data_IF_030142273548
#
_entry.id   IF_030142273548
#
_cell.length_a   1.000
_cell.length_b   1.000
_cell.length_c   1.000
_cell.angle_alpha   90.00
_cell.angle_beta   90.00
_cell.angle_gamma   90.00
#
_symmetry.space_group_name_H-M   'P 1'
#
loop_
_entity.id
_entity.type
_entity.pdbx_description
1 polymer ?
#
# COMPACT_ATOMS: atom_id res chain seq x y z
N UNK A 1 2.63 53.22 0.70
CA UNK A 1 3.08 51.79 1.69
C UNK A 1 3.27 51.92 2.76
N UNK A 2 3.66 52.46 3.95
CA UNK A 2 4.01 52.39 5.05
C UNK A 2 2.54 51.81 6.09
N UNK A 3 1.26 51.88 5.17
CA UNK A 3 0.16 51.59 5.79
C UNK A 3 -0.36 50.07 5.93
N UNK A 4 0.94 49.50 4.79
CA UNK A 4 0.76 47.85 5.04
C UNK A 4 1.72 47.25 5.67
N UNK A 5 2.82 47.68 6.51
CA UNK A 5 3.78 47.49 7.46
C UNK A 5 2.99 47.71 8.88
N UNK A 6 2.14 48.63 9.00
CA UNK A 6 1.42 49.23 10.07
C UNK A 6 0.27 48.11 10.65
N UNK A 7 -0.54 48.05 8.95
CA UNK A 7 -1.74 46.90 9.07
C UNK A 7 -1.57 44.96 9.60
N UNK A 8 -0.37 45.31 9.05
CA UNK A 8 0.52 43.84 9.39
C UNK A 8 1.07 43.36 10.80
N UNK A 9 1.25 44.48 11.45
CA UNK A 9 1.79 44.70 12.86
C UNK A 9 0.48 44.26 13.80
N UNK A 10 -0.52 45.44 13.43
CA UNK A 10 -1.60 44.83 14.28
C UNK A 10 -1.98 44.39 14.16
N UNK A 11 -2.72 43.35 12.79
CA UNK A 11 -2.97 42.27 12.60
C UNK A 11 -2.24 41.40 13.26
N UNK A 12 -0.71 40.78 13.42
CA UNK A 12 -0.10 39.94 13.90
C UNK A 12 -0.64 40.18 15.23
N UNK A 13 -0.42 41.34 16.36
CA UNK A 13 -0.58 41.51 17.22
C UNK A 13 -1.49 41.34 17.75
N UNK A 14 -2.73 41.41 17.25
CA UNK A 14 -4.24 41.14 17.33
C UNK A 14 -4.93 39.59 17.46
N UNK A 15 -4.31 39.24 16.04
CA UNK A 15 -4.75 37.58 15.46
C UNK A 15 -3.59 36.77 15.59
N UNK A 16 -2.20 37.28 14.99
CA UNK A 16 -1.32 36.60 15.02
C UNK A 16 -0.68 35.37 16.14
N UNK A 17 -0.50 36.48 17.63
CA UNK A 17 -0.39 35.95 18.81
C UNK A 17 -1.27 34.90 19.68
N UNK A 18 -2.04 35.45 19.21
CA UNK A 18 -3.59 34.23 19.85
C UNK A 18 -4.23 32.81 19.26
N UNK A 19 -2.92 32.70 18.07
CA UNK A 19 -3.18 31.55 17.66
C UNK A 19 -2.26 30.80 17.53
N UNK A 20 -2.22 29.71 18.28
CA UNK A 20 -0.88 28.45 18.17
C UNK A 20 -0.35 28.11 17.25
N UNK A 21 -1.43 27.55 16.27
CA UNK A 21 -1.31 27.53 15.23
C UNK A 21 -0.26 28.21 13.81
N UNK A 22 -0.65 29.69 14.13
CA UNK A 22 -0.01 30.76 13.19
C UNK A 22 1.23 31.59 13.76
N UNK A 23 1.44 31.17 15.31
CA UNK A 23 2.42 31.46 16.23
C UNK A 23 3.69 30.66 15.65
N UNK A 24 3.66 29.73 15.99
CA UNK A 24 4.31 28.34 15.44
C UNK A 24 5.17 28.34 14.27
N UNK A 25 4.42 28.76 13.31
CA UNK A 25 4.77 29.11 11.81
C UNK A 25 5.40 30.27 11.40
N UNK A 26 5.19 31.26 12.21
CA UNK A 26 5.69 32.52 12.03
C UNK A 26 7.00 33.06 13.29
N UNK A 27 6.82 32.46 14.19
CA UNK A 27 7.99 32.17 15.28
C UNK A 27 9.54 31.95 14.56
N UNK A 28 10.44 32.92 14.89
CA UNK A 28 11.44 32.88 14.11
C UNK A 28 11.72 33.48 12.69
N UNK A 29 10.11 33.49 11.83
CA UNK A 29 10.59 34.04 10.51
C UNK A 29 9.71 35.59 10.67
N UNK A 30 9.35 36.19 11.47
CA UNK A 30 8.74 37.14 11.14
C UNK A 30 10.18 38.42 11.44
N UNK A 31 11.44 38.16 12.07
CA UNK A 31 11.96 39.23 11.37
C UNK A 31 12.53 39.35 9.67
N UNK A 32 12.57 37.87 9.24
CA UNK A 32 12.40 38.37 7.88
C UNK A 32 11.66 38.67 6.99
N UNK A 33 10.35 38.09 7.35
CA UNK A 33 8.82 38.83 6.92
C UNK A 33 8.99 40.42 7.06
N UNK A 34 9.13 40.94 8.34
CA UNK A 34 9.56 42.54 8.08
C UNK A 34 10.51 43.25 7.28
N UNK A 35 12.00 42.25 7.68
CA UNK A 35 13.27 42.77 6.67
C UNK A 35 12.32 43.35 5.16
N UNK A 36 11.72 42.18 4.63
CA UNK A 36 11.48 42.16 3.25
C UNK A 36 10.67 42.86 2.63
N UNK A 37 9.55 43.45 3.67
CA UNK A 37 8.24 44.41 3.60
C UNK A 37 9.37 45.73 3.79
N UNK A 38 10.16 45.63 4.36
CA UNK A 38 10.89 47.46 4.32
C UNK A 38 12.07 47.12 3.58
N UNK A 39 12.47 46.01 2.91
CA UNK A 39 13.37 46.37 2.01
C UNK A 39 12.68 46.51 0.45
N UNK A 40 11.44 45.91 0.42
CA UNK A 40 10.59 46.76 -0.64
C UNK A 40 10.10 47.82 -0.73
N UNK A 41 9.34 48.15 0.36
CA UNK A 41 9.78 49.49 0.68
C UNK A 41 10.43 50.57 0.33
N UNK A 42 11.54 50.36 0.62
CA UNK A 42 13.10 51.24 0.68
C UNK A 42 13.48 51.51 -0.90
N UNK A 43 14.22 49.91 -1.52
CA UNK A 43 14.33 49.90 -2.51
C UNK A 43 13.87 51.04 -3.69
N UNK A 44 12.53 51.01 -3.72
CA UNK A 44 12.25 52.18 -4.99
C UNK A 44 12.97 53.31 -4.58
N UNK A 45 13.61 53.65 -3.91
CA UNK A 45 13.81 55.29 -2.99
C UNK A 45 15.22 55.64 -3.65
N UNK A 46 15.96 54.12 -4.23
CA UNK A 46 16.97 54.47 -4.50
C UNK A 46 17.43 54.32 -5.91
N UNK A 47 16.19 54.31 -7.03
CA UNK A 47 16.63 53.83 -8.69
C UNK A 47 16.43 55.26 -8.72
N UNK A 48 17.19 56.01 -9.99
CA UNK A 48 16.87 57.15 -10.65
C UNK A 48 16.65 56.61 -11.50
N UNK A 49 15.71 57.41 -12.59
CA UNK A 49 14.91 57.27 -13.81
C UNK A 49 14.01 56.40 -13.94
N UNK A 50 13.52 56.38 -15.20
CA UNK A 50 12.12 56.05 -15.76
C UNK A 50 11.96 54.58 -14.96
N UNK A 51 12.64 53.52 -15.19
CA UNK A 51 12.26 52.56 -13.98
C UNK A 51 12.16 52.54 -12.71
N UNK A 52 11.96 53.60 -12.49
CA UNK A 52 11.05 53.55 -10.95
C UNK A 52 10.27 53.95 -11.08
N UNK A 53 9.47 54.50 -12.10
CA UNK A 53 8.08 54.59 -12.50
C UNK A 53 7.06 53.45 -12.90
N UNK A 54 8.02 52.35 -13.65
CA UNK A 54 7.40 51.17 -13.93
C UNK A 54 7.73 50.37 -12.84
N UNK A 55 8.34 50.39 -11.71
CA UNK A 55 8.09 49.55 -10.93
C UNK A 55 6.81 50.24 -9.79
N UNK A 56 6.69 51.10 -9.48
CA UNK A 56 5.28 52.20 -9.28
C UNK A 56 3.93 52.07 -9.68
N UNK A 57 3.74 51.74 -11.26
CA UNK A 57 3.02 51.13 -11.54
C UNK A 57 2.69 49.69 -11.63
N UNK A 58 3.37 48.48 -11.84
CA UNK A 58 3.28 47.47 -11.79
C UNK A 58 2.77 47.25 -9.82
N UNK A 59 3.50 47.61 -8.91
CA UNK A 59 3.25 47.52 -7.28
C UNK A 59 1.82 47.83 -7.46
N UNK A 60 1.29 49.39 -7.98
CA UNK A 60 0.06 49.83 -7.80
C UNK A 60 -0.93 49.18 -8.35
N UNK A 61 -0.56 48.19 -9.36
CA UNK A 61 -1.68 47.55 -9.93
C UNK A 61 -2.16 46.05 -9.53
N UNK A 62 -0.94 45.44 -8.69
CA UNK A 62 -0.99 44.69 -7.53
C UNK A 62 -1.45 45.00 -6.65
N UNK A 63 -1.50 46.25 -5.66
CA UNK A 63 -1.94 46.80 -5.01
C UNK A 63 -3.62 47.03 -5.06
N UNK A 64 -3.70 47.07 -5.98
CA UNK A 64 -5.44 47.34 -6.91
C UNK A 64 -5.74 46.45 -6.21
N UNK A 65 -5.14 45.06 -7.39
CA UNK A 65 -6.10 43.63 -7.21
C UNK A 65 -5.81 42.86 -5.91
N UNK A 66 -4.69 43.45 -4.68
CA UNK A 66 -5.21 43.14 -3.54
C UNK A 66 -6.38 43.62 -2.81
N UNK A 67 -6.73 44.88 -3.26
CA UNK A 67 -8.02 45.70 -3.25
C UNK A 67 -9.10 45.04 -2.73
N UNK A 68 -9.24 44.42 -4.19
CA UNK A 68 -10.32 43.76 -4.29
C UNK A 68 -10.50 41.93 -3.92
N UNK A 69 -9.36 41.76 -3.57
CA UNK A 69 -9.24 40.51 -2.80
C UNK A 69 -9.40 40.22 -1.26
N UNK A 70 -9.65 41.01 -0.46
CA UNK A 70 -9.38 40.64 0.98
C UNK A 70 -10.87 39.54 1.01
N UNK A 71 -11.49 39.22 0.67
CA UNK A 71 -12.47 38.45 0.28
C UNK A 71 -12.41 37.16 -0.16
N UNK A 72 -11.41 37.01 -0.70
CA UNK A 72 -11.68 35.83 -1.97
C UNK A 72 -10.20 34.86 -1.38
N UNK A 73 -9.48 35.13 -0.73
CA UNK A 73 -8.27 34.84 0.41
C UNK A 73 -8.36 34.15 1.51
N UNK A 74 -9.77 34.86 2.63
CA UNK A 74 -9.72 33.67 3.50
C UNK A 74 -10.54 32.99 2.78
N UNK A 75 -11.90 33.12 2.62
CA UNK A 75 -12.85 32.44 1.74
C UNK A 75 -12.07 30.88 1.39
N UNK A 76 -11.05 31.09 0.16
CA UNK A 76 -10.16 30.50 -0.17
C UNK A 76 -9.32 29.52 0.77
N UNK A 77 -8.76 29.70 1.76
CA UNK A 77 -7.58 29.79 3.24
C UNK A 77 -8.65 29.00 3.92
N UNK A 78 -9.77 29.32 4.82
CA UNK A 78 -11.07 28.59 5.61
C UNK A 78 -11.60 27.66 4.88
N UNK A 79 -11.78 27.69 3.26
CA UNK A 79 -11.98 26.81 2.61
C UNK A 79 -11.16 25.62 2.59
N UNK A 80 -9.96 25.97 2.97
CA UNK A 80 -8.98 24.83 2.78
C UNK A 80 -8.80 24.34 4.40
N UNK A 81 -9.05 25.32 5.26
CA UNK A 81 -8.79 24.95 6.59
C UNK A 81 -10.38 24.30 7.41
N UNK A 82 -11.27 24.74 6.87
CA UNK A 82 -12.43 23.85 7.54
C UNK A 82 -13.20 22.45 7.03
N UNK A 83 -11.67 22.20 6.68
CA UNK A 83 -12.02 20.59 5.86
C UNK A 83 -13.76 19.92 5.68
N UNK A 84 -13.86 20.35 4.40
CA UNK A 84 -14.64 19.48 3.93
C UNK A 84 -13.98 18.06 3.34
N UNK A 85 -13.37 17.22 4.38
CA UNK A 85 -13.50 16.23 3.81
C UNK A 85 -12.07 15.42 3.55
N UNK A 86 -10.98 16.48 3.39
CA UNK A 86 -9.94 14.96 3.11
C UNK A 86 -9.80 14.07 4.24
N UNK A 87 -10.79 12.87 3.97
CA UNK A 87 -10.81 11.34 4.77
C UNK A 87 -9.58 11.03 4.14
N UNK A 88 -8.57 10.50 5.52
CA UNK A 88 -7.65 10.11 5.58
C UNK A 88 -8.56 8.45 5.22
N UNK A 89 -8.05 7.87 3.98
CA UNK A 89 -8.86 6.54 3.46
C UNK A 89 -7.66 5.72 4.56
N UNK A 90 -8.49 4.94 5.22
CA UNK A 90 -8.01 3.97 5.99
C UNK A 90 -8.55 3.00 4.33
N UNK A 91 -8.59 2.17 4.05
CA UNK A 91 -8.14 1.49 2.79
C UNK A 91 -9.45 0.71 3.24
N UNK A 92 -10.84 0.76 2.41
CA UNK A 92 -11.79 0.38 2.49
C UNK A 92 -11.26 -0.75 1.49
N UNK A 93 -11.16 -1.94 1.68
CA UNK A 93 -11.24 -3.35 0.50
C UNK A 93 -12.70 -3.25 -0.53
N UNK A 94 -12.55 -1.97 -1.60
CA UNK A 94 -13.75 -2.23 -2.22
C UNK A 94 -13.23 -3.02 -3.38
N UNK A 95 -14.34 -4.14 -3.62
CA UNK A 95 -14.10 -4.79 -4.36
C UNK A 95 -15.10 -3.73 -5.84
N UNK A 96 -14.17 -4.06 -6.98
CA UNK A 96 -14.15 -3.04 -7.59
C UNK A 96 -15.27 -2.75 -8.69
N UNK A 97 -15.75 -1.17 -9.24
CA UNK A 97 -16.43 -1.18 -10.49
C UNK A 97 -15.98 -1.41 -11.60
N UNK A 98 -16.13 -2.01 -12.54
CA UNK A 98 -15.46 -2.00 -13.99
C UNK A 98 -14.78 -1.15 -14.85
N UNK A 99 -13.54 -1.39 -14.86
CA UNK A 99 -12.49 -1.01 -14.84
C UNK A 99 -12.20 -0.22 -16.49
N UNK A 100 -13.15 -0.15 -17.06
CA UNK A 100 -12.80 1.24 -18.95
C UNK A 100 -12.89 2.58 -18.59
N UNK A 101 -13.39 3.11 -17.35
CA UNK A 101 -13.23 4.72 -17.44
C UNK A 101 -12.71 5.25 -17.12
N UNK A 102 -11.45 5.27 -16.33
CA UNK A 102 -10.93 5.95 -15.16
C UNK A 102 -9.25 6.08 -15.88
N UNK A 103 -8.90 7.06 -16.39
CA UNK A 103 -7.53 7.75 -16.47
C UNK A 103 -6.55 7.84 -14.97
N UNK A 104 -5.43 6.85 -15.26
CA UNK A 104 -4.70 6.88 -13.76
C UNK A 104 -4.23 8.19 -13.56
N UNK A 105 -4.19 9.17 -14.44
CA UNK A 105 -3.24 10.78 -14.45
C UNK A 105 -1.77 10.31 -14.85
N UNK A 106 -1.35 9.05 -15.28
CA UNK A 106 -0.23 8.77 -15.70
C UNK A 106 0.22 9.72 -16.77
N UNK A 107 1.42 10.46 -16.87
CA UNK A 107 1.61 11.08 -17.86
C UNK A 107 1.49 10.46 -18.95
N UNK A 108 1.40 10.92 -20.54
CA UNK A 108 1.37 10.12 -21.47
C UNK A 108 2.39 10.03 -22.76
N UNK A 109 3.54 10.48 -21.83
CA UNK A 109 4.48 10.94 -22.48
C UNK A 109 5.45 9.14 -22.29
N UNK A 110 6.44 8.57 -23.17
CA UNK A 110 6.79 7.82 -23.29
C UNK A 110 8.28 7.61 -22.59
N UNK A 111 9.16 8.58 -23.32
CA UNK A 111 9.86 8.67 -22.07
C UNK A 111 10.20 9.03 -20.84
N UNK A 112 9.16 9.96 -20.85
CA UNK A 112 8.79 10.15 -19.03
C UNK A 112 8.22 8.76 -18.61
N UNK A 113 7.40 7.76 -18.73
CA UNK A 113 6.82 6.46 -18.10
C UNK A 113 8.01 5.72 -18.18
N UNK A 114 9.41 5.50 -19.22
CA UNK A 114 10.32 4.75 -19.28
C UNK A 114 10.78 5.19 -17.79
N UNK A 115 10.96 6.13 -17.29
CA UNK A 115 12.31 6.70 -16.81
C UNK A 115 11.73 6.72 -15.00
N UNK A 116 10.07 6.69 -15.19
CA UNK A 116 9.51 6.37 -13.98
C UNK A 116 10.51 4.96 -14.01
N UNK A 117 9.90 4.11 -14.69
CA UNK A 117 10.07 2.50 -14.35
C UNK A 117 11.52 2.30 -14.41
N UNK A 118 12.55 2.95 -14.88
CA UNK A 118 14.02 3.02 -15.23
C UNK A 118 14.21 3.55 -13.24
N UNK A 119 13.68 4.33 -12.98
CA UNK A 119 14.34 4.83 -11.59
C UNK A 119 14.14 3.62 -10.52
N UNK A 120 12.53 3.70 -10.52
CA UNK A 120 12.25 2.35 -9.62
C UNK A 120 12.67 1.57 -9.50
N UNK A 121 13.43 0.68 -11.01
CA UNK A 121 14.04 -0.61 -11.04
C UNK A 121 15.35 -0.31 -10.14
N UNK A 122 15.64 0.81 -10.35
CA UNK A 122 17.31 1.10 -9.80
C UNK A 122 16.99 1.47 -8.22
N UNK A 123 15.94 1.87 -7.43
CA UNK A 123 15.53 2.14 -6.27
C UNK A 123 15.33 0.86 -5.34
N UNK A 124 14.49 -0.04 -6.27
CA UNK A 124 14.02 -1.26 -5.28
C UNK A 124 14.95 -2.60 -5.93
N UNK A 125 15.64 -2.09 -6.74
CA UNK A 125 16.43 -3.80 -7.82
C UNK A 125 15.39 -4.78 -7.91
N UNK A 126 14.52 -4.33 -9.04
CA UNK A 126 13.67 -5.57 -10.21
C UNK A 126 14.66 -6.12 -10.62
N UNK A 127 16.00 -5.81 -11.20
CA UNK A 127 16.67 -6.52 -12.41
C UNK A 127 15.63 -6.90 -14.10
N UNK A 128 14.76 -5.51 -14.32
CA UNK A 128 14.22 -5.23 -15.15
C UNK A 128 15.54 -5.06 -16.38
N UNK A 129 15.19 -5.66 -17.56
CA UNK A 129 15.87 -5.20 -18.65
C UNK A 129 15.59 -4.05 -19.51
N UNK A 130 16.60 -3.47 -19.97
CA UNK A 130 15.82 -2.14 -21.04
C UNK A 130 14.56 -2.68 -21.99
N UNK A 131 14.58 -4.23 -22.07
CA UNK A 131 13.41 -4.74 -23.07
C UNK A 131 12.66 -4.93 -22.61
N UNK A 132 11.91 -5.40 -21.46
CA UNK A 132 11.09 -5.57 -20.07
C UNK A 132 10.19 -4.63 -19.61
N UNK A 133 11.43 -3.44 -19.78
CA UNK A 133 10.98 -1.62 -19.46
C UNK A 133 10.16 -0.96 -20.21
N UNK A 134 10.55 -1.21 -21.67
CA UNK A 134 10.02 -0.92 -22.86
C UNK A 134 8.80 -1.94 -22.83
N UNK A 135 8.46 -3.00 -22.78
CA UNK A 135 7.32 -3.85 -23.03
C UNK A 135 5.97 -3.03 -21.91
N UNK A 136 6.76 -2.83 -20.46
CA UNK A 136 5.68 -2.40 -19.55
C UNK A 136 5.13 -1.08 -20.00
N UNK A 137 6.43 -0.28 -20.47
CA UNK A 137 5.63 1.08 -20.82
C UNK A 137 4.81 1.23 -22.27
N UNK A 138 5.20 -0.01 -23.19
CA UNK A 138 4.03 0.37 -24.14
C UNK A 138 3.06 -1.01 -24.05
N UNK A 139 2.56 -1.30 -23.30
CA UNK A 139 1.86 -2.42 -22.49
C UNK A 139 0.49 -1.38 -21.67
N UNK A 140 1.74 -0.43 -20.98
CA UNK A 140 0.97 0.47 -20.42
C UNK A 140 -0.30 1.78 -21.93
N UNK A 141 -0.28 1.62 -22.92
CA UNK A 141 -0.93 2.12 -23.43
C UNK A 141 -2.48 1.51 -24.06
N UNK A 142 -1.93 -0.11 -23.56
CA UNK A 142 -2.85 -1.19 -23.91
C UNK A 142 -3.97 -1.38 -22.51
N UNK A 143 -3.21 -1.42 -21.39
CA UNK A 143 -3.96 -1.93 -20.72
C UNK A 143 -3.64 -0.90 -19.32
N UNK A 144 -5.12 -0.79 -18.52
CA UNK A 144 -5.23 0.33 -17.58
C UNK A 144 -4.79 -0.92 -16.17
N UNK A 145 -4.45 -2.08 -15.87
CA UNK A 145 -3.70 -2.22 -15.05
C UNK A 145 -2.37 -1.73 -15.27
N UNK A 146 -1.82 -2.11 -16.41
CA UNK A 146 -0.38 -1.65 -16.29
C UNK A 146 -0.01 -0.05 -16.29
N UNK A 147 -0.85 0.52 -16.50
CA UNK A 147 -1.14 2.18 -16.59
C UNK A 147 -1.17 2.58 -15.10
N UNK A 148 -1.92 1.66 -14.55
CA UNK A 148 -1.78 2.12 -12.70
C UNK A 148 -0.46 1.28 -12.09
N UNK A 149 0.17 0.31 -12.51
CA UNK A 149 1.43 -0.21 -12.21
C UNK A 149 2.29 1.13 -12.27
N UNK A 150 2.38 1.09 -13.23
CA UNK A 150 3.77 2.25 -13.64
C UNK A 150 3.24 4.12 -12.83
N UNK A 151 1.96 4.14 -12.59
CA UNK A 151 1.68 5.62 -11.85
C UNK A 151 1.89 5.26 -10.13
N UNK A 152 1.77 3.66 -9.94
CA UNK A 152 2.51 3.37 -8.27
C UNK A 152 3.81 3.23 -8.38
N UNK A 153 4.43 2.75 -9.17
CA UNK A 153 5.98 3.30 -9.69
C UNK A 153 6.34 4.39 -9.43
N UNK A 154 5.52 5.60 -10.04
CA UNK A 154 5.91 7.14 -9.86
C UNK A 154 5.61 7.62 -8.12
N UNK A 155 5.23 6.74 -7.45
CA UNK A 155 4.74 7.25 -6.24
C UNK A 155 6.46 7.07 -5.30
N UNK A 156 6.06 7.86 -4.60
CA UNK A 156 7.74 7.75 -3.70
C UNK A 156 7.11 7.05 -2.36
N UNK A 157 7.68 5.77 -1.92
CA UNK A 157 7.96 5.03 -0.40
C UNK A 157 8.64 4.78 0.21
N UNK A 158 8.32 4.71 1.07
CA UNK A 158 9.75 4.93 2.57
C UNK A 158 9.98 3.15 2.90
N UNK A 159 9.07 2.15 2.62
CA UNK A 159 9.57 0.86 2.17
C UNK A 159 8.63 -0.17 1.56
N UNK A 160 9.63 -0.53 0.74
CA UNK A 160 8.55 -1.82 -0.87
C UNK A 160 7.44 -2.48 -0.13
N UNK A 161 7.74 -2.52 1.24
CA UNK A 161 6.49 -3.41 1.63
C UNK A 161 4.70 -2.37 1.26
N UNK A 162 5.26 -1.23 1.56
CA UNK A 162 4.24 -0.26 0.87
C UNK A 162 3.67 -0.44 -0.23
N UNK A 163 4.56 -0.62 -1.07
CA UNK A 163 4.05 -0.70 -2.74
C UNK A 163 3.91 -2.66 -2.70
N UNK A 164 4.00 -3.05 -1.83
CA UNK A 164 3.27 -4.24 -1.70
C UNK A 164 1.62 -4.45 -1.90
N UNK A 165 1.28 -3.29 -0.85
CA UNK A 165 -0.39 -3.54 -0.48
C UNK A 165 -0.90 -2.88 -1.69
N UNK A 166 -1.36 -3.80 -2.80
CA UNK A 166 -2.22 -3.63 -4.03
C UNK A 166 -2.90 -4.66 -4.37
N UNK A 167 -4.14 -4.28 -5.02
CA UNK A 167 -4.40 -5.48 -5.57
C UNK A 167 -3.57 -6.29 -6.80
N UNK A 168 -2.64 -5.93 -7.16
CA UNK A 168 -1.45 -6.63 -8.12
C UNK A 168 -0.17 -6.97 -7.72
N UNK A 169 -0.29 -7.00 -6.27
CA UNK A 169 0.32 -7.84 -5.40
C UNK A 169 1.59 -8.77 -5.64
N UNK A 170 0.60 -9.50 -5.90
CA UNK A 170 1.10 -10.67 -7.01
C UNK A 170 2.47 -10.30 -8.08
N UNK A 171 2.18 -9.57 -8.92
CA UNK A 171 3.37 -8.62 -9.69
C UNK A 171 4.58 -8.49 -9.50
N UNK A 172 3.93 -7.47 -8.27
CA UNK A 172 5.30 -7.11 -7.54
C UNK A 172 6.15 -7.88 -6.94
N UNK A 173 5.73 -9.21 -6.56
CA UNK A 173 6.23 -10.53 -5.60
C UNK A 173 7.25 -10.96 -6.46
N UNK A 174 6.79 -11.08 -7.78
CA UNK A 174 7.14 -11.58 -9.12
C UNK A 174 8.33 -11.25 -9.32
N UNK A 175 8.02 -9.95 -9.93
CA UNK A 175 8.99 -8.70 -10.26
C UNK A 175 10.38 -8.57 -9.34
N UNK A 176 9.96 -8.48 -7.74
CA UNK A 176 10.80 -8.26 -6.61
C UNK A 176 11.45 -9.54 -6.66
N UNK A 177 11.76 -10.59 -6.74
CA UNK A 177 11.64 -12.18 -6.13
C UNK A 177 12.75 -12.74 -7.31
N UNK A 178 12.14 -12.88 -8.66
CA UNK A 178 13.03 -13.80 -9.62
C UNK A 178 14.43 -12.27 -10.09
N UNK A 179 15.21 -12.87 -10.66
CA UNK A 179 15.66 -11.98 -11.30
C UNK A 179 15.89 -12.16 -12.77
N UNK A 180 15.44 -13.41 -13.91
CA UNK A 180 14.74 -13.40 -14.52
C UNK A 180 13.31 -13.12 -14.92
N UNK A 181 12.65 -12.50 -15.85
CA UNK A 181 11.45 -12.53 -15.74
C UNK A 181 10.65 -12.68 -16.88
N UNK A 182 9.33 -12.58 -17.31
CA UNK A 182 8.57 -12.21 -18.54
C UNK A 182 7.64 -11.33 -18.48
N UNK A 183 7.91 -10.36 -19.05
CA UNK A 183 6.85 -9.48 -19.11
C UNK A 183 5.59 -9.64 -20.31
N UNK A 184 4.66 -9.78 -20.14
CA UNK A 184 3.40 -9.50 -21.14
C UNK A 184 2.89 -8.58 -21.30
N UNK A 185 2.49 -8.35 -22.40
CA UNK A 185 1.65 -7.05 -22.69
C UNK A 185 0.23 -6.79 -22.26
N UNK A 186 -0.61 -8.22 -22.08
CA UNK A 186 -1.83 -8.52 -21.62
C UNK A 186 -1.22 -8.82 -20.36
N UNK A 187 -2.45 -8.15 -19.14
CA UNK A 187 -2.28 -8.51 -17.86
C UNK A 187 -2.72 -9.96 -17.99
N UNK A 188 -4.06 -10.20 -17.89
CA UNK A 188 -4.24 -11.23 -18.01
C UNK A 188 -3.39 -12.87 -17.99
N UNK A 189 -2.81 -12.81 -19.34
CA UNK A 189 -1.98 -13.61 -19.71
C UNK A 189 -0.67 -13.46 -18.85
N UNK A 190 -0.30 -12.46 -17.70
CA UNK A 190 1.01 -11.97 -17.28
C UNK A 190 0.48 -12.50 -15.86
N UNK A 191 -0.77 -12.38 -15.46
CA UNK A 191 -1.17 -13.31 -13.85
C UNK A 191 -1.50 -14.73 -14.35
N UNK A 192 -1.74 -15.18 -15.72
CA UNK A 192 -0.88 -16.86 -15.76
C UNK A 192 0.27 -16.91 -15.28
N UNK A 193 0.77 -16.41 -16.04
CA UNK A 193 2.49 -16.47 -16.42
C UNK A 193 3.18 -16.89 -14.70
N UNK A 194 2.50 -16.16 -13.94
CA UNK A 194 3.25 -15.15 -12.59
C UNK A 194 2.63 -16.61 -11.82
N UNK A 195 1.05 -17.31 -12.05
CA UNK A 195 0.71 -18.18 -11.35
C UNK A 195 1.53 -19.62 -11.68
N UNK A 196 1.45 -19.48 -12.98
CA UNK A 196 2.21 -21.50 -13.34
C UNK A 196 3.63 -21.55 -12.62
N UNK A 197 4.44 -19.94 -12.56
CA UNK A 197 6.00 -20.08 -12.10
C UNK A 197 5.94 -20.47 -10.87
N UNK A 198 5.13 -20.04 -9.75
CA UNK A 198 5.09 -19.52 -8.32
C UNK A 198 4.51 -21.21 -8.29
N UNK A 199 3.59 -22.07 -8.79
CA UNK A 199 3.27 -23.26 -8.65
C UNK A 199 4.15 -24.57 -8.88
N UNK A 200 5.01 -24.23 -10.23
CA UNK A 200 6.06 -25.32 -10.17
C UNK A 200 7.13 -24.64 -9.47
N UNK A 201 7.58 -23.79 -9.21
CA UNK A 201 8.60 -23.07 -7.81
C UNK A 201 7.92 -24.01 -6.70
N UNK A 202 6.43 -24.08 -5.93
CA UNK A 202 6.35 -24.64 -4.97
C UNK A 202 6.25 -25.92 -4.89
N UNK A 203 5.96 -27.08 -6.66
CA UNK A 203 6.14 -27.87 -6.65
C UNK A 203 6.99 -28.83 -6.37
N UNK A 204 8.44 -28.16 -6.99
CA UNK A 204 9.33 -28.66 -6.82
C UNK A 204 10.13 -28.52 -6.01
N UNK A 205 9.99 -27.76 -5.41
CA UNK A 205 10.79 -27.41 -3.77
C UNK A 205 9.73 -28.62 -2.95
N UNK A 206 8.31 -28.39 -2.91
CA UNK A 206 7.19 -28.92 -1.98
C UNK A 206 7.63 -28.35 -0.56
N UNK A 207 7.08 -26.70 -0.09
CA UNK A 207 7.65 -26.68 1.32
C UNK A 207 6.87 -27.34 2.34
N UNK A 208 6.12 -28.50 2.18
CA UNK A 208 5.74 -29.34 3.28
C UNK A 208 7.35 -30.68 4.01
N UNK A 209 8.17 -30.33 2.76
CA UNK A 209 9.13 -31.43 2.96
C UNK A 209 10.46 -30.49 4.03
N UNK A 210 9.82 -29.23 4.82
CA UNK A 210 10.94 -28.30 5.18
C UNK A 210 10.18 -28.06 6.98
N UNK A 211 11.53 -27.75 7.87
CA UNK A 211 11.04 -27.60 9.14
C UNK A 211 10.52 -26.73 9.33
N UNK A 212 11.18 -25.36 9.22
CA UNK A 212 10.34 -24.02 9.09
C UNK A 212 10.36 -23.56 7.78
N UNK A 213 9.99 -22.18 7.53
CA UNK A 213 9.54 -21.54 6.42
C UNK A 213 11.12 -20.87 6.10
N UNK A 214 11.86 -20.60 7.20
CA UNK A 214 13.20 -20.13 6.62
C UNK A 214 13.87 -20.53 6.08
N UNK A 215 14.01 -22.10 6.44
CA UNK A 215 14.72 -23.05 5.80
C UNK A 215 13.92 -23.32 4.25
N UNK A 216 12.82 -23.78 4.12
CA UNK A 216 12.39 -23.44 2.67
C UNK A 216 12.80 -22.12 1.45
N UNK A 217 12.97 -21.13 1.92
CA UNK A 217 13.16 -20.10 1.61
C UNK A 217 14.42 -19.71 1.65
N UNK A 218 15.48 -20.02 1.94
CA UNK A 218 17.06 -19.87 1.88
C UNK A 218 17.22 -20.88 1.33
N UNK A 219 16.75 -21.92 1.31
CA UNK A 219 17.00 -23.16 -0.16
C UNK A 219 16.37 -22.70 -1.67
N UNK A 220 15.04 -22.49 -1.55
CA UNK A 220 14.91 -21.73 -2.69
C UNK A 220 15.79 -20.79 -3.25
N UNK A 221 16.19 -19.50 -2.36
CA UNK A 221 16.99 -18.92 -2.87
C UNK A 221 18.50 -19.08 -3.64
N UNK A 222 18.49 -20.48 -2.62
CA UNK A 222 20.05 -20.81 -3.13
C UNK A 222 19.86 -21.54 -4.50
N UNK A 223 18.56 -22.69 -5.04
CA UNK A 223 18.68 -22.96 -5.49
C UNK A 223 18.20 -22.27 -6.65
N UNK A 224 17.49 -21.69 -6.84
CA UNK A 224 16.79 -20.80 -8.11
C UNK A 224 17.38 -18.88 -7.88
N UNK A 225 18.54 -19.05 -7.42
CA UNK A 225 18.90 -17.46 -7.30
C UNK A 225 17.98 -16.46 -7.01
N UNK A 226 17.22 -16.80 -6.62
CA UNK A 226 16.01 -15.94 -6.34
C UNK A 226 16.39 -14.90 -4.87
N UNK A 227 15.62 -13.95 -4.45
CA UNK A 227 15.50 -12.85 -3.92
C UNK A 227 13.80 -13.18 -2.80
N UNK A 228 13.30 -13.83 -2.43
CA UNK A 228 12.39 -14.18 -1.59
C UNK A 228 12.88 -13.85 0.20
N UNK A 229 11.41 -13.44 0.56
CA UNK A 229 11.60 -12.81 1.95
C UNK A 229 10.54 -13.65 2.48
N UNK A 230 9.60 -13.62 3.56
CA UNK A 230 8.55 -14.47 4.32
C UNK A 230 7.45 -13.73 3.65
N UNK A 231 7.40 -12.42 3.64
CA UNK A 231 6.43 -11.88 3.66
C UNK A 231 5.89 -12.14 1.54
N UNK A 232 6.89 -12.03 0.86
CA UNK A 232 6.88 -12.69 -0.79
C UNK A 232 6.53 -13.40 -1.11
N UNK A 233 6.98 -15.01 -0.23
CA UNK A 233 6.50 -16.31 0.10
C UNK A 233 4.84 -16.22 0.33
N UNK A 234 4.85 -15.93 1.21
CA UNK A 234 3.07 -15.43 1.92
C UNK A 234 2.17 -15.25 0.70
N UNK A 235 2.98 -14.07 -0.09
CA UNK A 235 2.15 -13.78 -0.98
C UNK A 235 1.76 -14.69 -2.06
N UNK A 236 2.99 -15.26 -2.53
CA UNK A 236 3.40 -16.03 -3.09
C UNK A 236 1.80 -17.23 -3.18
N UNK A 237 2.30 -17.79 -1.79
CA UNK A 237 0.65 -19.13 -0.87
C UNK A 237 0.09 -18.68 -1.45
N UNK A 238 -0.69 -17.22 -1.11
CA UNK A 238 -2.13 -16.47 -1.06
C UNK A 238 -2.36 -16.31 -2.14
N UNK A 239 -1.96 -16.07 -3.59
CA UNK A 239 -1.92 -16.22 -4.52
C UNK A 239 -2.61 -17.33 -5.35
N UNK A 240 -2.10 -18.44 -5.18
CA UNK A 240 -2.07 -19.72 -5.50
C UNK A 240 -3.14 -20.50 -4.83
N UNK A 241 -3.59 -20.48 -3.20
CA UNK A 241 -4.48 -20.83 -2.79
C UNK A 241 -5.89 -20.11 -3.63
N UNK A 242 -6.24 -18.55 -3.52
CA UNK A 242 -6.70 -18.24 -4.36
C UNK A 242 -7.07 -18.32 -6.26
N UNK A 243 -6.42 -19.15 -6.65
CA UNK A 243 -6.08 -19.67 -7.72
C UNK A 243 -6.28 -21.28 -7.94
N UNK A 244 -6.79 -22.04 -6.54
CA UNK A 244 -7.58 -23.51 -6.76
C UNK A 244 -6.14 -24.28 -6.05
N UNK A 245 -4.85 -23.52 -5.87
CA UNK A 245 -3.74 -24.96 -5.95
C UNK A 245 -3.19 -24.18 -4.54
N UNK A 246 -3.29 -25.76 -3.93
CA UNK A 246 -3.14 -25.97 -3.00
C UNK A 246 -1.54 -26.67 -2.76
N UNK A 247 -0.54 -25.85 -1.72
CA UNK A 247 0.26 -26.45 -1.11
C UNK A 247 0.12 -26.56 0.06
N UNK A 248 1.30 -27.38 0.82
CA UNK A 248 1.25 -27.39 2.08
C UNK A 248 2.44 -26.86 2.94
N UNK A 249 2.42 -26.09 3.76
CA UNK A 249 3.37 -24.89 4.43
C UNK A 249 4.11 -26.04 5.19
N UNK A 250 5.61 -25.80 5.55
CA UNK A 250 6.00 -26.15 6.37
C UNK A 250 6.03 -26.42 8.07
N UNK A 251 5.41 -28.12 8.35
CA UNK A 251 5.33 -27.81 9.31
C UNK A 251 6.15 -27.38 10.43
N UNK A 252 6.20 -26.34 11.67
CA UNK A 252 7.37 -26.39 12.39
C UNK A 252 6.79 -27.34 13.21
N UNK A 253 7.21 -28.67 13.34
CA UNK A 253 7.24 -29.83 14.65
C UNK A 253 8.08 -29.40 15.95
N UNK A 254 6.93 -27.79 16.34
CA UNK A 254 7.05 -27.62 17.78
C UNK A 254 6.02 -28.63 17.96
N UNK A 255 6.62 -29.71 18.60
CA UNK A 255 6.09 -30.65 19.51
C UNK A 255 4.87 -29.98 19.87
N UNK A 256 3.50 -30.16 19.14
CA UNK A 256 2.48 -29.93 19.80
C UNK A 256 2.43 -30.83 21.13
N UNK A 257 2.60 -29.66 22.13
CA UNK A 257 2.41 -29.76 23.17
C UNK A 257 0.72 -29.91 23.54
N UNK A 258 0.28 -30.79 23.38
CA UNK A 258 -1.55 -31.29 23.59
C UNK A 258 -1.38 -30.25 24.51
N UNK A 259 -2.27 -29.04 24.33
CA UNK A 259 -3.13 -28.28 25.53
C UNK A 259 -3.77 -28.94 26.81
N UNK A 260 -3.47 -28.57 27.65
CA UNK A 260 -3.97 -29.47 28.65
C UNK A 260 -5.90 -30.21 28.28
N UNK A 261 -6.37 -29.03 27.62
CA UNK A 261 -7.54 -28.73 27.12
C UNK A 261 -7.57 -29.98 25.96
N UNK A 262 -7.05 -29.77 25.22
CA UNK A 262 -6.73 -31.45 23.80
C UNK A 262 -6.55 -32.65 24.55
N UNK A 263 -6.30 -32.48 25.64
CA UNK A 263 -6.15 -34.06 26.44
C UNK A 263 -7.71 -33.75 27.32
N UNK A 264 -7.93 -33.21 27.55
CA UNK A 264 -9.10 -33.10 28.22
C UNK A 264 -10.39 -33.13 27.57
N UNK A 265 -10.45 -32.77 26.37
CA UNK A 265 -11.28 -33.29 25.18
C UNK A 265 -11.65 -34.55 24.59
N UNK A 266 -9.77 -35.57 24.57
CA UNK A 266 -9.88 -36.29 24.55
C UNK A 266 -10.19 -37.74 25.12
N UNK A 267 -9.92 -37.09 26.44
CA UNK A 267 -10.55 -38.14 28.00
C UNK A 267 -12.15 -37.73 27.89
N UNK A 268 -12.84 -36.83 27.31
CA UNK A 268 -14.20 -36.53 27.54
C UNK A 268 -14.87 -37.76 26.51
N UNK A 269 -13.93 -37.65 24.97
CA UNK A 269 -14.71 -38.40 23.88
C UNK A 269 -14.68 -39.75 23.77
N UNK A 270 -13.58 -40.19 24.68
CA UNK A 270 -13.13 -41.54 25.03
C UNK A 270 -14.03 -42.57 26.17
N UNK A 271 -14.26 -41.49 27.61
CA UNK A 271 -15.53 -41.43 28.16
C UNK A 271 -17.07 -41.61 27.53
N UNK A 272 -17.14 -40.88 26.55
CA UNK A 272 -18.60 -41.04 26.27
C UNK A 272 -18.56 -42.24 25.39
N UNK A 273 -17.42 -42.50 24.27
CA UNK A 273 -18.02 -43.29 23.68
C UNK A 273 -18.06 -44.77 24.21
N UNK A 274 -17.18 -45.06 25.24
CA UNK A 274 -17.23 -46.33 26.45
C UNK A 274 -18.09 -46.50 26.77
N UNK A 275 -19.35 -45.47 27.51
CA UNK A 275 -20.68 -45.01 28.39
C UNK A 275 -21.39 -45.87 27.30
N UNK A 276 -21.45 -44.97 26.11
CA UNK A 276 -22.72 -45.18 25.30
C UNK A 276 -22.17 -46.52 24.29
N UNK A 277 -21.19 -47.48 24.72
CA UNK A 277 -21.23 -49.08 24.21
C UNK A 277 -21.21 -49.79 25.09
N UNK A 278 -21.11 -49.42 26.62
CA UNK A 278 -21.86 -50.50 27.30
C UNK A 278 -23.02 -50.10 27.69
N UNK A 279 -23.90 -49.10 27.80
CA UNK A 279 -25.09 -49.22 27.82
C UNK A 279 -25.84 -49.93 25.96
N UNK A 280 -25.56 -49.82 24.80
CA UNK A 280 -25.96 -50.34 23.78
C UNK A 280 -25.70 -52.30 23.95
N UNK A 281 -24.61 -52.54 24.55
CA UNK A 281 -24.83 -54.24 25.07
C UNK A 281 -25.28 -54.36 26.05
N UNK A 282 -25.60 -53.94 26.96
CA UNK A 282 -26.72 -53.54 28.26
C UNK A 282 -27.89 -54.28 27.60
N UNK A 283 -28.45 -52.89 26.40
CA UNK A 283 -29.23 -53.45 25.85
C UNK A 283 -29.76 -54.73 25.47
N UNK A 284 -28.87 -54.75 24.16
CA UNK A 284 -28.63 -55.92 23.44
C UNK A 284 -28.44 -57.24 24.08
N UNK A 285 -28.06 -57.70 25.06
CA UNK A 285 -28.12 -58.59 26.03
C UNK A 285 -29.39 -58.84 26.64
N UNK A 286 -29.96 -57.73 27.27
CA UNK A 286 -31.07 -57.81 27.82
C UNK A 286 -32.22 -58.04 26.73
N UNK A 287 -32.37 -57.79 25.97
CA UNK A 287 -32.93 -57.90 24.43
C UNK A 287 -32.79 -59.81 24.26
N UNK A 288 -31.68 -59.89 24.21
CA UNK A 288 -31.52 -61.35 23.57
C UNK A 288 -32.15 -62.47 24.88
N UNK A 289 -31.93 -62.11 26.04
CA UNK A 289 -32.52 -63.17 27.16
C UNK A 289 -33.93 -62.96 27.42
N UNK A 290 -34.64 -61.58 26.81
CA UNK A 290 -35.91 -61.93 26.79
C UNK A 290 -36.27 -62.39 25.79
N UNK A 291 -35.91 -62.64 24.46
CA UNK A 291 -35.75 -64.01 23.00
C UNK A 291 -35.86 -64.80 23.54
N UNK A 292 -34.70 -65.37 24.52
CA UNK A 292 -34.03 -66.78 25.32
C UNK A 292 -35.71 -67.30 25.76
N UNK A 293 -36.22 -66.24 26.66
CA UNK A 293 -37.11 -66.83 27.84
C UNK A 293 -38.60 -66.99 26.63
N UNK A 294 -38.48 -66.34 25.78
CA UNK A 294 -39.74 -66.72 24.79
C UNK A 294 -39.65 -67.92 24.52
N UNK A 295 -38.95 -68.54 23.67
CA UNK A 295 -38.71 -69.57 23.36
C UNK A 295 -38.79 -70.86 24.37
N UNK A 296 -38.69 -70.68 25.11
CA UNK A 296 -38.60 -71.78 26.66
C UNK A 296 -40.34 -71.97 27.19
N UNK A 297 -41.15 -71.12 26.86
CA UNK A 297 -42.70 -71.08 26.97
C UNK A 297 -43.32 -72.22 25.65
#
# INVERSE_FOLDING_TARGET
MMPILVFFLIWYAAFGRNNPRIYNKLDGKIGTIVFWLVALTVLPSFIPGVLGAMFGLTVAALAILAAFSPIIIPAVIVGRMLGFGKKKKGRKITYAPEERNMSTGLTKSVPKRRKIVKRFNKIYGLNLTDDEINKIVDASYMSFAWEKEIKDMDGDYDNVYEWYNSMTNWLRAYLKAFPVHTVSSDFARQKEIVVETFDQLLKEVNPSSYTSLEECIYDINNKYYCVLDETTFMMIYRLLQASGKYHKLPTSNLIRHESDIDKLKKKYDDTVDADVYSKVTASENAANDLIRMRRMQ
#
